data_IF_924440451849
#
_entry.id   IF_924440451849
#
_cell.length_a   1.000
_cell.length_b   1.000
_cell.length_c   1.000
_cell.angle_alpha   90.00
_cell.angle_beta   90.00
_cell.angle_gamma   90.00
#
_symmetry.space_group_name_H-M   'P 1'
#
loop_
_entity.id
_entity.type
_entity.pdbx_description
1 polymer ?
#
# COMPACT_ATOMS: atom_id res chain seq x y z
N UNK A 1 2.23 -26.05 -0.08
CA UNK A 1 2.90 -25.74 -1.21
C UNK A 1 2.44 -24.25 -1.93
N UNK A 2 3.53 -23.37 -2.40
CA UNK A 2 2.79 -22.21 -2.34
C UNK A 2 2.08 -22.17 -3.45
N UNK A 3 1.24 -21.50 -4.00
CA UNK A 3 0.51 -21.11 -5.41
C UNK A 3 1.28 -20.90 -6.72
N UNK A 4 0.99 -21.85 -7.58
CA UNK A 4 1.62 -21.95 -8.85
C UNK A 4 1.38 -20.11 -9.79
N UNK A 5 2.70 -19.75 -9.84
CA UNK A 5 2.62 -18.29 -10.70
C UNK A 5 3.87 -18.38 -12.32
N UNK A 6 3.40 -17.24 -12.88
CA UNK A 6 4.45 -16.85 -14.16
C UNK A 6 5.53 -16.39 -13.69
N UNK A 7 6.01 -16.54 -12.26
CA UNK A 7 7.11 -15.20 -12.11
C UNK A 7 8.29 -16.06 -12.50
N UNK A 8 8.57 -17.31 -13.30
CA UNK A 8 9.80 -17.20 -13.83
C UNK A 8 9.80 -16.56 -15.18
N UNK A 9 8.69 -16.51 -15.70
CA UNK A 9 8.48 -15.53 -16.96
C UNK A 9 8.64 -13.63 -16.49
N UNK A 10 8.59 -13.19 -15.97
CA UNK A 10 8.71 -11.39 -15.40
C UNK A 10 10.13 -11.17 -16.01
N UNK A 11 9.94 -9.69 -16.06
CA UNK A 11 11.31 -9.18 -16.65
C UNK A 11 11.14 -8.54 -15.51
N UNK A 12 12.69 -8.13 -14.78
CA UNK A 12 12.94 -7.34 -14.06
C UNK A 12 13.48 -6.09 -14.42
N UNK A 13 13.23 -4.79 -13.85
CA UNK A 13 13.93 -3.65 -14.48
C UNK A 13 14.17 -3.04 -13.86
N UNK A 14 15.11 -1.39 -14.07
CA UNK A 14 15.26 -0.70 -13.01
C UNK A 14 14.33 0.58 -13.37
N UNK A 15 13.88 1.18 -12.24
CA UNK A 15 13.66 2.45 -12.19
C UNK A 15 14.39 3.51 -10.81
N UNK A 16 14.46 4.89 -11.15
CA UNK A 16 15.21 5.54 -10.02
C UNK A 16 14.38 6.51 -9.87
N UNK A 17 13.99 7.19 -8.09
CA UNK A 17 13.39 7.81 -7.72
C UNK A 17 14.23 8.93 -6.97
N UNK A 18 13.84 10.17 -6.24
CA UNK A 18 14.55 10.44 -5.45
C UNK A 18 13.45 10.90 -4.36
N UNK A 19 14.07 10.68 -2.66
CA UNK A 19 13.91 10.95 -1.48
C UNK A 19 12.80 12.27 -1.60
N UNK A 20 11.79 12.44 -1.84
CA UNK A 20 10.80 13.75 -1.89
C UNK A 20 10.61 14.64 -1.14
N UNK A 21 10.80 15.97 -1.64
CA UNK A 21 10.77 17.05 -0.24
C UNK A 21 8.99 16.71 0.10
N UNK A 22 9.05 16.81 1.42
CA UNK A 22 7.48 17.25 1.78
C UNK A 22 6.87 18.14 1.58
N UNK A 23 5.42 17.90 1.86
CA UNK A 23 4.61 18.90 1.01
C UNK A 23 3.82 19.52 1.64
N UNK A 24 3.22 20.03 1.90
CA UNK A 24 2.14 20.31 2.64
C UNK A 24 0.73 21.11 1.63
N UNK A 25 -0.24 20.82 2.18
CA UNK A 25 -1.27 21.30 1.43
C UNK A 25 -2.01 22.48 2.57
N UNK A 26 -1.92 23.94 2.34
CA UNK A 26 -2.24 25.12 3.51
C UNK A 26 -3.60 25.00 4.42
N UNK A 27 -4.46 25.32 4.50
CA UNK A 27 -5.88 24.94 5.59
C UNK A 27 -6.58 23.99 4.71
N UNK A 28 -6.64 22.83 5.70
CA UNK A 28 -7.51 21.41 5.26
C UNK A 28 -8.56 21.83 6.40
N UNK A 29 -9.87 21.74 5.71
CA UNK A 29 -11.93 21.68 6.25
C UNK A 29 -11.36 20.05 6.78
N UNK A 30 -11.30 20.13 8.37
CA UNK A 30 -11.49 19.55 8.78
C UNK A 30 -13.12 18.81 8.90
N UNK A 31 -13.73 17.26 8.89
CA UNK A 31 -15.01 17.00 9.07
C UNK A 31 -15.79 17.73 10.03
N UNK A 32 -15.29 17.97 11.31
CA UNK A 32 -16.18 18.65 13.07
C UNK A 32 -16.37 20.51 12.42
N UNK A 33 -15.57 21.07 11.17
CA UNK A 33 -15.73 21.93 10.47
C UNK A 33 -14.67 23.35 11.15
N UNK A 34 -13.30 22.56 11.47
CA UNK A 34 -11.87 23.68 11.58
C UNK A 34 -11.37 23.06 10.50
N UNK A 35 -9.97 24.37 10.46
CA UNK A 35 -9.06 23.79 9.74
C UNK A 35 -8.04 23.73 10.08
N UNK A 36 -6.87 22.65 9.74
CA UNK A 36 -6.04 22.61 10.30
C UNK A 36 -4.58 22.68 8.94
N UNK A 37 -3.36 22.84 9.31
CA UNK A 37 -2.35 22.53 8.88
C UNK A 37 -1.34 21.25 9.69
N UNK A 38 -1.28 20.29 8.83
CA UNK A 38 -0.72 19.10 9.42
C UNK A 38 0.35 18.65 8.44
N UNK A 39 1.45 18.14 8.85
CA UNK A 39 2.37 17.37 8.64
C UNK A 39 1.99 16.21 7.95
N UNK A 40 2.51 15.14 7.31
CA UNK A 40 2.10 14.27 6.59
C UNK A 40 2.78 13.76 5.46
N UNK A 41 2.45 14.60 4.14
CA UNK A 41 2.92 13.86 2.57
C UNK A 41 4.07 13.91 2.75
N UNK A 42 4.57 13.37 1.52
CA UNK A 42 6.24 13.08 1.19
C UNK A 42 7.27 13.08 2.05
N UNK A 43 8.72 13.43 1.39
CA UNK A 43 9.54 13.33 2.55
C UNK A 43 10.01 12.09 3.29
N UNK A 44 10.74 12.57 4.20
CA UNK A 44 11.16 11.05 5.00
C UNK A 44 10.51 11.22 6.50
N UNK A 45 9.70 10.56 6.81
CA UNK A 45 9.21 10.08 8.30
C UNK A 45 9.71 9.49 8.85
N UNK A 46 11.03 10.05 10.05
CA UNK A 46 11.47 9.60 11.18
C UNK A 46 10.80 8.57 12.32
N UNK A 47 9.91 9.02 12.36
CA UNK A 47 8.78 8.50 13.77
C UNK A 47 8.07 7.35 13.61
N UNK A 48 7.38 6.92 12.73
CA UNK A 48 6.43 6.06 11.59
C UNK A 48 6.88 5.31 10.48
N UNK A 49 6.67 4.33 10.41
CA UNK A 49 6.79 2.92 9.93
C UNK A 49 6.02 2.11 9.76
N UNK A 50 6.11 1.35 8.48
CA UNK A 50 4.53 0.02 8.28
C UNK A 50 4.86 -0.80 9.46
N UNK A 51 3.87 -1.10 10.28
CA UNK A 51 3.40 -1.77 11.36
C UNK A 51 3.28 -1.03 12.17
N UNK A 52 3.05 0.77 11.96
CA UNK A 52 2.85 1.21 13.17
C UNK A 52 1.08 1.75 12.70
N UNK A 53 0.30 2.74 13.95
CA UNK A 53 -0.80 2.90 13.54
C UNK A 53 -1.23 3.57 12.56
N UNK A 54 -2.25 3.49 11.77
CA UNK A 54 -2.81 4.69 10.50
C UNK A 54 -3.24 5.69 11.17
N UNK A 55 -3.69 5.22 12.65
CA UNK A 55 -4.40 6.61 12.81
C UNK A 55 -3.51 7.50 14.02
N UNK A 56 -4.20 8.00 15.00
CA UNK A 56 -3.58 8.36 16.30
C UNK A 56 -2.47 9.85 15.96
N UNK A 57 -1.90 10.56 14.71
CA UNK A 57 -1.12 10.95 14.62
C UNK A 57 -1.96 12.72 14.11
N UNK A 58 -1.28 13.87 14.79
CA UNK A 58 -1.32 14.98 14.14
C UNK A 58 -0.94 15.20 12.90
N UNK A 59 -1.84 14.35 12.47
CA UNK A 59 -0.65 14.67 10.84
C UNK A 59 -1.94 14.06 9.48
N UNK A 60 -2.21 14.83 8.23
CA UNK A 60 -3.00 14.55 6.75
C UNK A 60 -1.95 13.61 6.07
N UNK A 61 -2.64 12.72 5.25
CA UNK A 61 -2.25 11.66 4.61
C UNK A 61 -0.93 10.79 5.24
N UNK A 62 -0.52 10.65 6.26
CA UNK A 62 1.00 10.00 7.11
C UNK A 62 1.71 9.17 5.99
N UNK A 63 2.60 9.17 5.23
CA UNK A 63 3.17 8.42 4.49
C UNK A 63 4.40 8.33 5.42
N UNK A 64 4.38 6.69 5.47
CA UNK A 64 5.18 5.67 6.43
C UNK A 64 7.23 5.87 5.85
N UNK A 65 7.94 6.14 6.35
CA UNK A 65 9.20 5.85 5.81
C UNK A 65 9.95 6.92 5.09
N UNK A 66 10.21 6.58 3.99
CA UNK A 66 10.73 7.69 2.81
C UNK A 66 9.80 7.11 1.59
N UNK A 67 9.16 8.18 1.41
CA UNK A 67 8.35 8.84 -0.07
C UNK A 67 9.49 9.44 -0.94
N UNK A 68 9.12 8.74 -2.38
CA UNK A 68 10.33 8.62 -3.34
C UNK A 68 9.62 9.04 -4.72
N UNK A 69 10.02 10.35 -5.85
CA UNK A 69 9.82 10.65 -6.73
C UNK A 69 10.63 11.05 -7.92
N UNK A 70 10.13 11.26 -8.86
CA UNK A 70 10.95 11.42 -9.75
C UNK A 70 10.59 12.87 -10.72
N UNK A 71 11.82 13.82 -10.52
CA UNK A 71 11.37 15.16 -11.08
C UNK A 71 10.98 15.02 -12.55
N UNK A 72 11.17 14.45 -13.43
CA UNK A 72 10.54 14.25 -14.50
C UNK A 72 9.13 13.40 -14.88
N UNK A 73 8.06 14.13 -15.03
CA UNK A 73 6.49 13.54 -14.71
C UNK A 73 6.41 12.04 -15.36
N UNK A 74 7.12 11.77 -16.79
CA UNK A 74 7.09 10.52 -17.82
C UNK A 74 7.96 9.29 -16.94
N UNK A 75 9.07 9.58 -16.72
CA UNK A 75 9.54 8.53 -15.73
C UNK A 75 9.43 8.33 -13.80
N UNK A 76 8.52 9.30 -13.64
CA UNK A 76 7.94 9.14 -12.11
C UNK A 76 6.61 8.07 -12.87
N UNK A 77 6.19 8.79 -13.44
CA UNK A 77 4.41 7.77 -14.08
C UNK A 77 5.40 6.42 -14.63
N UNK A 78 6.23 6.56 -15.11
CA UNK A 78 6.75 5.31 -15.08
C UNK A 78 6.98 4.15 -14.15
N UNK A 79 8.06 4.97 -12.73
CA UNK A 79 7.92 4.24 -11.67
C UNK A 79 6.88 4.07 -10.80
N UNK A 80 5.65 4.61 -10.87
CA UNK A 80 4.74 4.53 -10.17
C UNK A 80 4.03 3.35 -11.07
N UNK A 81 3.86 2.76 -12.53
CA UNK A 81 3.32 1.98 -12.93
C UNK A 81 4.38 0.33 -12.76
N UNK A 82 5.55 0.52 -12.83
CA UNK A 82 6.35 -0.56 -12.97
C UNK A 82 6.83 -1.40 -11.87
N UNK A 83 6.69 -0.26 -10.76
CA UNK A 83 6.53 -0.99 -9.10
C UNK A 83 5.66 -1.29 -8.87
N UNK A 84 6.17 -2.41 -7.71
CA UNK A 84 5.09 -3.39 -6.76
C UNK A 84 6.04 -3.40 -5.23
N UNK A 85 4.43 -3.63 -4.94
CA UNK A 85 5.14 -4.38 -2.92
C UNK A 85 5.72 -4.96 -3.23
N UNK A 86 6.70 -5.20 -2.29
CA UNK A 86 8.04 -6.07 -1.86
C UNK A 86 9.03 -6.10 -2.77
N UNK A 87 9.17 -4.51 -3.79
CA UNK A 87 10.16 -4.77 -4.40
C UNK A 87 11.41 -4.32 -3.60
N UNK A 88 12.84 -4.38 -4.19
CA UNK A 88 13.74 -4.08 -3.23
C UNK A 88 14.24 -2.94 -3.76
N UNK A 89 14.43 -2.03 -2.53
CA UNK A 89 15.20 -0.91 -3.05
C UNK A 89 16.39 -0.33 -2.50
N UNK A 90 17.14 0.54 -3.71
CA UNK A 90 18.65 0.57 -2.89
C UNK A 90 18.99 2.31 -2.63
N UNK A 91 19.23 2.62 -1.30
CA UNK A 91 19.96 3.85 -1.31
C UNK A 91 21.43 4.44 -2.10
N UNK A 92 21.07 4.94 -3.44
CA UNK A 92 22.51 5.19 -4.77
C UNK A 92 23.30 6.47 -4.10
N UNK A 93 22.86 7.55 -3.29
CA UNK A 93 23.37 8.18 -2.92
C UNK A 93 23.55 8.69 -1.26
N UNK A 94 24.38 9.68 -0.53
CA UNK A 94 24.14 10.34 0.24
C UNK A 94 24.98 9.62 1.53
N UNK A 95 24.71 9.78 3.08
CA UNK A 95 25.30 8.94 3.84
C UNK A 95 25.25 7.30 4.12
N UNK A 96 23.78 7.62 3.98
CA UNK A 96 23.09 6.06 3.40
C UNK A 96 23.31 5.11 2.23
N UNK A 97 24.21 5.45 1.56
CA UNK A 97 24.42 4.90 0.37
C UNK A 97 24.79 3.41 0.55
N UNK A 98 24.15 2.28 -0.35
CA UNK A 98 24.38 1.01 -0.28
C UNK A 98 23.12 0.56 0.85
N UNK A 99 22.34 1.14 1.47
CA UNK A 99 21.31 0.40 2.23
C UNK A 99 20.44 0.23 1.36
N UNK A 100 19.85 -1.35 1.56
CA UNK A 100 18.53 -1.83 1.29
C UNK A 100 17.54 -1.73 2.10
N UNK A 101 16.47 -1.47 0.93
CA UNK A 101 14.86 -1.28 1.66
C UNK A 101 14.01 -1.49 0.81
N UNK A 102 12.42 -1.80 1.13
CA UNK A 102 11.40 -2.60 0.73
C UNK A 102 10.51 -1.92 0.28
N UNK A 103 10.02 -1.43 -0.75
CA UNK A 103 8.39 -0.72 -1.58
C UNK A 103 7.23 -1.70 -0.39
N UNK A 104 6.57 -0.07 0.25
CA UNK A 104 5.36 -0.85 1.03
C UNK A 104 4.27 -0.35 0.65
N UNK A 105 4.88 0.72 0.45
CA UNK A 105 3.41 1.39 -0.60
C UNK A 105 3.32 2.55 -1.98
N UNK A 106 2.49 3.01 -2.81
CA UNK A 106 1.94 3.70 -3.63
C UNK A 106 1.14 5.04 -3.39
N UNK A 107 1.49 6.06 -3.30
CA UNK A 107 -0.06 6.82 -3.37
C UNK A 107 0.65 7.96 -4.31
N UNK A 108 0.62 9.30 -3.60
CA UNK A 108 0.89 10.55 -4.77
C UNK A 108 2.82 10.26 -5.37
N UNK A 109 3.55 8.88 -4.26
CA UNK A 109 5.05 8.79 -4.06
C UNK A 109 4.75 7.30 -3.80
N UNK A 110 6.16 6.65 -4.12
CA UNK A 110 6.45 5.26 -3.87
C UNK A 110 6.91 5.88 -2.20
N UNK A 111 6.38 4.64 -1.69
CA UNK A 111 6.92 4.46 -0.06
C UNK A 111 7.84 3.11 0.10
N UNK A 112 8.88 3.81 0.93
CA UNK A 112 9.99 2.53 0.90
C UNK A 112 10.36 2.58 2.59
N UNK A 113 10.32 1.19 2.84
CA UNK A 113 11.09 1.52 4.13
C UNK A 113 11.90 1.23 4.00
N UNK A 114 12.83 1.84 5.10
CA UNK A 114 14.63 1.44 5.06
C UNK A 114 14.52 0.81 6.62
N UNK A 115 15.82 0.63 6.89
CA UNK A 115 15.88 -0.02 8.56
C UNK A 115 16.32 1.57 8.97
N UNK A 116 15.69 0.79 10.69
CA UNK A 116 16.26 2.08 11.36
C UNK A 116 17.57 2.69 11.81
N UNK A 117 18.49 1.87 11.19
CA UNK A 117 20.05 2.46 11.74
C UNK A 117 20.14 3.68 10.10
N UNK A 118 19.46 3.50 8.96
CA UNK A 118 19.67 4.28 8.15
C UNK A 118 19.04 5.73 8.22
N UNK A 119 18.03 5.95 9.08
CA UNK A 119 17.17 7.07 9.32
C UNK A 119 17.40 8.48 9.39
N UNK A 120 18.75 8.55 10.25
CA UNK A 120 19.61 9.37 10.46
C UNK A 120 20.61 10.30 9.01
N UNK A 121 20.39 9.00 8.41
CA UNK A 121 21.94 9.03 7.08
C UNK A 121 21.28 9.89 6.05
N UNK A 122 19.86 9.32 6.21
CA UNK A 122 18.97 9.40 4.60
C UNK A 122 18.53 11.40 4.46
N UNK A 123 18.88 11.77 3.57
CA UNK A 123 18.45 13.36 2.70
C UNK A 123 17.21 12.95 1.72
N UNK A 124 16.58 14.29 2.09
CA UNK A 124 15.80 14.68 0.74
C UNK A 124 16.61 14.40 -0.31
N UNK A 125 16.41 14.36 -1.46
CA UNK A 125 17.12 14.27 -2.74
C UNK A 125 18.49 13.13 -3.11
N UNK A 126 18.61 12.43 -2.14
CA UNK A 126 18.83 11.07 -1.66
C UNK A 126 18.60 10.00 -3.19
N UNK A 127 19.18 9.42 -4.12
CA UNK A 127 18.69 9.13 -4.81
C UNK A 127 18.40 7.46 -4.80
N UNK A 128 17.02 7.25 -5.24
CA UNK A 128 16.56 5.40 -4.47
C UNK A 128 16.61 4.67 -5.88
N UNK A 129 17.17 3.68 -6.15
CA UNK A 129 17.40 3.15 -6.97
C UNK A 129 16.33 1.63 -6.79
N UNK A 130 14.94 1.44 -7.32
CA UNK A 130 14.28 0.44 -7.62
C UNK A 130 14.08 -0.85 -8.46
N UNK A 131 14.73 -1.93 -8.11
CA UNK A 131 14.38 -3.33 -9.16
C UNK A 131 12.90 -3.59 -8.57
N UNK A 132 12.36 -3.25 -9.93
CA UNK A 132 11.09 -3.54 -10.69
C UNK A 132 10.53 -5.03 -10.64
N UNK A 133 10.24 -6.00 -10.43
CA UNK A 133 9.12 -7.52 -10.76
C UNK A 133 7.92 -7.32 -10.01
N UNK A 134 7.01 -7.48 -10.78
CA UNK A 134 5.91 -8.12 -10.26
C UNK A 134 4.68 -7.78 -11.34
N UNK A 135 4.97 -6.41 -12.69
CA UNK A 135 4.02 -6.22 -13.70
C UNK A 135 3.95 -7.53 -14.61
N UNK A 136 2.55 -8.27 -14.56
CA UNK A 136 2.25 -9.25 -15.27
C UNK A 136 2.26 -10.40 -14.47
N UNK A 137 2.76 -10.42 -13.18
CA UNK A 137 2.37 -11.40 -12.37
C UNK A 137 0.85 -12.25 -12.33
N UNK A 138 0.50 -13.75 -12.23
CA UNK A 138 -0.59 -14.09 -12.36
C UNK A 138 -0.19 -15.80 -11.59
N UNK A 139 -1.86 -15.70 -10.83
CA UNK A 139 -1.90 -17.02 -10.52
C UNK A 139 -2.11 -18.02 -11.71
N UNK A 140 -1.39 -19.08 -11.85
CA UNK A 140 -2.06 -19.94 -12.89
C UNK A 140 -2.96 -20.83 -12.96
N UNK A 141 -3.03 -20.97 -11.81
CA UNK A 141 -4.40 -22.12 -11.56
C UNK A 141 -5.42 -21.43 -11.17
N UNK A 142 -5.03 -20.20 -10.62
CA UNK A 142 -6.17 -19.42 -10.33
C UNK A 142 -6.53 -17.87 -11.48
N UNK A 143 -6.85 -17.84 -12.81
CA UNK A 143 -6.48 -17.18 -13.72
C UNK A 143 -7.71 -15.98 -13.76
N UNK A 144 -8.55 -16.21 -12.75
CA UNK A 144 -10.02 -15.16 -12.33
C UNK A 144 -9.45 -14.59 -11.55
N UNK A 145 -8.36 -14.78 -10.90
CA UNK A 145 -7.85 -13.94 -9.75
C UNK A 145 -6.95 -12.79 -10.79
N UNK A 146 -7.07 -11.37 -10.44
CA UNK A 146 -5.94 -10.96 -10.83
C UNK A 146 -4.90 -10.12 -9.68
N UNK A 147 -3.93 -9.68 -9.96
CA UNK A 147 -2.85 -9.25 -9.23
C UNK A 147 -2.90 -8.10 -9.39
N UNK A 148 -2.59 -7.36 -8.57
CA UNK A 148 -3.00 -5.48 -9.09
C UNK A 148 -1.30 -5.39 -7.84
N UNK A 149 0.41 -4.82 -8.73
CA UNK A 149 1.15 -4.32 -7.57
C UNK A 149 1.96 -5.25 -6.93
N UNK A 150 1.94 -6.74 -6.75
CA UNK A 150 2.70 -7.38 -5.94
C UNK A 150 3.76 -8.11 -6.75
N UNK A 151 4.78 -7.56 -6.09
CA UNK A 151 5.89 -8.76 -6.22
C UNK A 151 5.92 -10.07 -5.98
N UNK A 152 6.56 -11.06 -6.62
CA UNK A 152 6.66 -12.46 -6.15
C UNK A 152 7.00 -12.68 -5.20
N UNK A 153 8.20 -12.22 -3.99
CA UNK A 153 8.13 -12.12 -2.95
C UNK A 153 7.42 -11.55 -1.96
N UNK A 154 6.31 -10.69 -2.26
CA UNK A 154 5.20 -10.55 -1.43
C UNK A 154 4.20 -11.88 -1.75
N UNK A 155 3.72 -11.85 -3.08
CA UNK A 155 3.14 -13.09 -2.92
C UNK A 155 3.29 -14.68 -2.24
N UNK A 156 5.09 -14.91 -2.37
CA UNK A 156 5.43 -16.03 -1.76
C UNK A 156 5.52 -16.23 -0.44
N UNK A 157 5.37 -15.09 0.32
CA UNK A 157 5.38 -14.57 1.66
C UNK A 157 4.31 -14.49 2.55
N UNK A 158 2.49 -14.23 1.82
CA UNK A 158 1.51 -14.12 2.48
C UNK A 158 0.90 -15.53 2.64
N UNK A 159 0.50 -16.15 3.36
CA UNK A 159 0.37 -17.52 3.71
C UNK A 159 -1.03 -17.76 2.71
N UNK A 160 -1.22 -17.70 1.80
CA UNK A 160 -2.78 -17.74 1.16
C UNK A 160 -2.75 -19.85 1.02
N UNK A 161 -4.09 -19.44 1.31
CA UNK A 161 -4.58 -21.27 1.17
C UNK A 161 -5.34 -21.06 0.11
N UNK A 162 -5.15 -22.70 -0.65
CA UNK A 162 -5.39 -22.88 -1.84
C UNK A 162 -7.02 -23.70 -0.96
N UNK A 163 -8.18 -23.54 -1.45
CA UNK A 163 -9.12 -23.94 -1.02
C UNK A 163 -9.97 -25.20 -1.63
N UNK A 164 -10.08 -24.66 -3.14
CA UNK A 164 -10.29 -25.37 -3.81
C UNK A 164 -9.80 -25.28 -5.39
N UNK A 165 -9.92 -25.71 -6.48
CA UNK A 165 -9.74 -25.46 -7.77
C UNK A 165 -10.15 -24.33 -8.07
N UNK A 166 -10.78 -23.28 -7.78
CA UNK A 166 -11.36 -22.10 -8.34
C UNK A 166 -11.02 -21.24 -6.66
N UNK A 167 -11.15 -21.51 -5.60
CA UNK A 167 -10.73 -20.46 -4.24
C UNK A 167 -9.47 -20.51 -3.83
N UNK A 168 -9.33 -19.39 -3.77
CA UNK A 168 -8.17 -19.16 -2.31
C UNK A 168 -8.85 -18.79 -1.25
N UNK A 169 -8.18 -18.48 0.19
CA UNK A 169 -8.30 -17.68 0.86
C UNK A 169 -7.16 -16.84 1.63
N UNK A 170 -7.47 -15.46 1.71
CA UNK A 170 -6.29 -14.31 2.15
C UNK A 170 -6.43 -14.17 3.40
N UNK A 171 -5.61 -14.32 4.56
CA UNK A 171 -5.45 -13.53 5.61
C UNK A 171 -5.83 -12.20 5.73
N UNK A 172 -6.96 -11.40 6.44
CA UNK A 172 -6.76 -10.04 6.58
C UNK A 172 -6.74 -9.62 7.82
N UNK A 173 -6.69 -8.45 8.48
CA UNK A 173 -6.97 -8.13 9.91
C UNK A 173 -8.83 -7.44 9.59
N UNK A 174 -8.90 -7.16 8.74
CA UNK A 174 -10.53 -6.34 8.95
C UNK A 174 -11.16 -6.36 7.20
N UNK A 175 -12.63 -6.25 7.23
CA UNK A 175 -13.37 -6.31 6.23
C UNK A 175 -13.72 -4.93 6.37
N UNK A 176 -13.31 -4.16 5.29
CA UNK A 176 -14.18 -2.81 4.87
C UNK A 176 -15.32 -2.76 4.15
N UNK A 177 -16.15 -1.88 5.23
CA UNK A 177 -16.94 -1.90 3.68
C UNK A 177 -17.36 -0.75 2.75
N UNK A 178 -17.45 -1.39 1.28
CA UNK A 178 -17.53 -0.75 0.18
C UNK A 178 -17.89 1.01 0.41
N UNK A 179 -18.98 1.05 0.67
CA UNK A 179 -19.74 2.31 1.25
C UNK A 179 -18.92 3.25 1.64
N UNK A 180 -17.98 3.29 2.80
CA UNK A 180 -16.76 3.98 2.50
C UNK A 180 -15.75 4.27 2.05
N UNK A 181 -15.39 3.41 1.06
CA UNK A 181 -14.22 3.60 0.39
C UNK A 181 -14.56 5.26 -0.86
N UNK A 182 -13.89 6.26 -0.47
CA UNK A 182 -13.90 7.72 -0.81
C UNK A 182 -13.05 7.76 -2.32
N UNK A 183 -11.98 8.68 -1.82
CA UNK A 183 -11.35 9.44 -3.22
C UNK A 183 -10.35 8.74 -3.65
N UNK A 184 -9.74 8.64 -5.00
CA UNK A 184 -8.99 7.74 -5.97
C UNK A 184 -10.29 6.48 -6.53
N UNK A 185 -11.40 6.56 -6.43
CA UNK A 185 -12.26 5.97 -7.00
C UNK A 185 -12.57 6.16 -8.64
N UNK A 186 -11.79 7.31 -8.91
CA UNK A 186 -12.06 7.18 -10.57
C UNK A 186 -10.94 7.18 -10.74
N UNK A 187 -10.12 6.31 -10.12
CA UNK A 187 -8.12 6.62 -10.60
C UNK A 187 -8.38 4.46 -10.73
N UNK A 188 -7.12 4.56 -11.35
CA UNK A 188 -6.81 3.37 -12.11
C UNK A 188 -6.19 2.56 -10.54
N UNK A 189 -6.50 1.30 -10.20
CA UNK A 189 -5.96 0.31 -8.95
C UNK A 189 -4.48 0.33 -9.47
N UNK A 190 -4.10 0.07 -11.12
CA UNK A 190 -2.19 0.23 -11.35
C UNK A 190 -1.65 1.24 -11.55
N UNK A 191 -2.40 2.57 -10.82
CA UNK A 191 -1.55 3.84 -10.64
C UNK A 191 -1.72 4.23 -9.18
N UNK A 192 -2.25 3.73 -8.55
CA UNK A 192 -2.71 4.52 -7.37
C UNK A 192 -3.62 4.05 -6.08
N UNK A 193 -3.64 4.25 -5.00
CA UNK A 193 -4.41 4.05 -4.13
C UNK A 193 -5.55 4.44 -3.92
N UNK A 194 -6.85 4.19 -3.04
CA UNK A 194 -7.99 4.53 -3.08
C UNK A 194 -8.01 4.83 -1.18
N UNK A 195 -8.55 6.11 -0.91
CA UNK A 195 -9.22 6.32 0.47
C UNK A 195 -9.79 5.49 1.14
N UNK A 196 -10.38 5.15 1.99
CA UNK A 196 -11.43 4.99 3.23
C UNK A 196 -11.71 6.21 3.66
N UNK A 197 -12.87 6.31 4.07
CA UNK A 197 -13.55 7.30 4.18
C UNK A 197 -13.19 8.03 6.06
N UNK A 198 -12.72 8.67 6.41
CA UNK A 198 -12.57 8.29 8.12
C UNK A 198 -13.14 8.90 8.90
N UNK A 199 -14.10 10.27 8.35
CA UNK A 199 -14.63 11.85 9.08
C UNK A 199 -15.27 11.09 10.10
N UNK A 200 -16.15 10.22 9.84
CA UNK A 200 -17.22 9.37 11.03
C UNK A 200 -16.65 8.94 11.93
N UNK A 201 -15.72 9.51 13.03
CA UNK A 201 -15.15 8.92 13.91
C UNK A 201 -15.93 7.83 14.80
N UNK A 202 -17.97 7.88 15.40
CA UNK A 202 -18.24 6.54 15.86
C UNK A 202 -17.99 5.72 14.71
N UNK A 203 -18.41 5.72 13.73
CA UNK A 203 -18.35 4.73 13.14
C UNK A 203 -16.74 3.82 12.73
N UNK A 204 -15.52 4.36 12.58
CA UNK A 204 -14.38 4.18 12.79
C UNK A 204 -14.37 3.10 13.52
N UNK A 205 -14.67 3.82 15.13
CA UNK A 205 -14.96 2.93 16.07
C UNK A 205 -15.35 1.82 16.28
N UNK A 206 -16.49 2.00 16.00
CA UNK A 206 -17.60 0.67 15.69
C UNK A 206 -17.17 -0.24 14.83
N UNK A 207 -16.59 -0.18 13.87
CA UNK A 207 -16.33 -0.90 13.13
C UNK A 207 -14.21 -1.69 13.55
N UNK A 208 -13.73 -1.02 14.54
CA UNK A 208 -12.42 -1.07 14.76
C UNK A 208 -11.49 -0.39 13.50
N UNK A 209 -11.67 0.25 12.63
CA UNK A 209 -11.30 0.91 11.24
C UNK A 209 -10.27 1.91 12.37
N UNK A 210 -9.92 2.32 12.93
CA UNK A 210 -9.43 3.28 14.10
C UNK A 210 -8.19 2.75 14.70
N UNK A 211 -8.22 1.36 15.02
CA UNK A 211 -7.36 -0.21 14.95
C UNK A 211 -5.98 -0.43 13.75
N UNK A 212 -6.62 0.19 12.82
CA UNK A 212 -5.51 0.17 11.58
C UNK A 212 -4.37 0.34 11.82
N UNK A 213 -3.43 -0.55 11.36
CA UNK A 213 -1.93 -0.19 10.81
C UNK A 213 -1.77 -0.41 9.69
N UNK A 214 -0.68 0.60 9.49
CA UNK A 214 0.20 0.79 8.28
C UNK A 214 0.90 -0.77 7.71
N UNK A 215 0.23 -1.28 6.48
CA UNK A 215 0.88 -2.32 6.20
C UNK A 215 0.02 -3.75 6.00
N UNK A 216 -1.57 -3.59 6.90
CA UNK A 216 -2.82 -4.28 7.24
C UNK A 216 -3.04 -4.56 5.82
N UNK A 217 -3.41 -6.06 5.81
CA UNK A 217 -4.26 -6.50 4.51
C UNK A 217 -5.63 -6.63 5.14
N UNK A 218 -6.20 -5.89 3.83
CA UNK A 218 -8.07 -6.09 4.81
C UNK A 218 -8.62 -6.45 3.13
N UNK A 219 -9.58 -6.26 3.68
CA UNK A 219 -10.60 -7.32 2.53
C UNK A 219 -11.69 -6.36 2.24
N UNK A 220 -12.39 -5.67 0.97
CA UNK A 220 -13.08 -4.98 0.21
C UNK A 220 -14.24 -5.91 0.07
N UNK A 221 -15.47 -6.17 0.41
CA UNK A 221 -16.41 -7.08 -0.06
C UNK A 221 -17.46 -6.13 -1.18
N UNK A 222 -17.67 -6.61 -2.18
CA UNK A 222 -18.67 -6.09 -3.42
C UNK A 222 -17.77 -5.15 -4.47
N UNK A 223 -15.89 -5.33 -4.09
CA UNK A 223 -15.69 -4.28 -5.29
C UNK A 223 -14.74 -5.02 -6.11
N UNK A 224 -14.81 -4.39 -7.08
CA UNK A 224 -14.20 -5.26 -8.76
C UNK A 224 -12.90 -3.76 -9.15
N UNK A 225 -11.97 -4.31 -8.82
CA UNK A 225 -10.43 -3.85 -9.08
C UNK A 225 -9.82 -3.83 -10.31
N UNK A 226 -10.43 -5.12 -10.95
CA UNK A 226 -9.12 -5.47 -12.39
C UNK A 226 -9.04 -4.50 -12.94
N UNK A 227 -9.90 -3.05 -13.25
CA UNK A 227 -9.08 -1.87 -14.32
C UNK A 227 -9.59 -0.43 -13.85
N UNK A 228 -10.99 -0.59 -13.75
CA UNK A 228 -11.03 0.91 -12.86
C UNK A 228 -11.84 -0.18 -11.47
N UNK A 229 -12.30 0.92 -10.18
CA UNK A 229 -12.98 0.55 -8.98
C UNK A 229 -14.51 1.07 -9.33
N UNK A 230 -14.96 -0.49 -8.92
CA UNK A 230 -16.54 -0.44 -8.81
C UNK A 230 -17.15 -1.15 -7.88
N UNK A 231 -18.27 -1.08 -7.36
CA UNK A 231 -19.07 -2.03 -6.72
C UNK A 231 -19.61 -3.01 -7.98
N UNK A 232 -19.33 -4.17 -7.29
CA UNK A 232 -19.74 -5.73 -8.10
C UNK A 232 -20.31 -6.55 -6.88
N UNK A 233 -21.65 -7.08 -6.66
CA UNK A 233 -21.66 -7.83 -6.20
C UNK A 233 -21.22 -9.36 -5.70
N UNK A 234 -20.95 -9.77 -5.22
CA UNK A 234 -20.04 -10.83 -5.22
C UNK A 234 -18.37 -11.07 -5.24
N UNK A 235 -18.25 -9.39 -6.46
CA UNK A 235 -16.58 -9.10 -6.31
C UNK A 235 -15.73 -9.28 -5.04
N UNK A 236 -15.00 -9.30 -4.68
CA UNK A 236 -13.52 -9.20 -3.75
C UNK A 236 -12.33 -8.62 -4.04
N UNK A 237 -12.03 -7.57 -3.43
CA UNK A 237 -10.41 -6.89 -3.36
C UNK A 237 -9.73 -7.66 -1.95
N UNK A 238 -8.79 -7.59 -2.12
CA UNK A 238 -7.74 -7.77 -1.08
C UNK A 238 -7.06 -6.29 -1.17
N UNK A 239 -7.11 -6.26 -0.03
CA UNK A 239 -6.19 -4.10 -0.39
C UNK A 239 -5.22 -4.42 0.62
N UNK A 240 -4.29 -3.39 0.70
CA UNK A 240 -3.02 -2.76 1.54
C UNK A 240 -3.03 -1.31 2.23
N UNK A 241 -3.40 -1.47 3.17
CA UNK A 241 -2.85 0.09 4.09
C UNK A 241 -1.76 0.52 3.50
N UNK A 242 -1.40 1.72 3.38
CA UNK A 242 -0.27 2.37 2.41
C UNK A 242 0.21 3.73 3.54
N UNK A 243 -0.93 4.53 3.73
CA UNK A 243 -0.86 5.88 4.38
C UNK A 243 -1.81 5.61 5.38
N UNK A 244 -1.28 6.47 6.09
CA UNK A 244 -2.39 6.71 7.49
C UNK A 244 -3.19 7.99 7.10
N UNK A 245 -4.20 7.99 8.49
CA UNK A 245 -5.79 9.09 8.52
C UNK A 245 -5.01 10.44 8.08
N UNK A 246 -6.24 10.68 7.14
CA UNK A 246 -6.78 12.15 7.06
C UNK A 246 -7.45 12.88 7.64
N UNK A 247 -7.26 14.59 7.72
CA UNK A 247 -7.95 15.30 7.80
C UNK A 247 -9.13 16.02 6.92
N UNK A 248 -8.53 15.35 5.58
CA UNK A 248 -9.55 15.89 4.63
C UNK A 248 -10.81 14.85 3.99
N UNK A 249 -12.00 15.78 4.00
CA UNK A 249 -13.42 15.06 3.91
C UNK A 249 -13.39 14.15 2.63
N UNK A 250 -13.79 13.06 2.44
CA UNK A 250 -13.75 11.97 1.65
C UNK A 250 -12.28 11.38 1.35
N UNK A 251 -11.40 12.13 2.79
CA UNK A 251 -10.07 10.87 2.94
C UNK A 251 -10.13 10.13 4.18
N UNK A 252 -8.75 9.34 4.15
CA UNK A 252 -8.60 8.73 5.70
C UNK A 252 -7.53 7.99 4.94
N UNK A 253 -6.75 6.56 5.55
CA UNK A 253 -5.86 5.63 5.17
C UNK A 253 -6.05 5.26 4.02
N UNK A 254 -5.01 5.17 3.16
CA UNK A 254 -4.93 4.96 1.62
C UNK A 254 -5.00 3.25 1.83
N UNK A 255 -5.80 2.82 0.75
CA UNK A 255 -5.97 1.34 0.99
C UNK A 255 -5.40 1.09 -0.76
N UNK A 256 -4.13 0.28 -1.10
CA UNK A 256 -4.05 -0.15 -2.40
C UNK A 256 -3.83 -1.50 -2.73
N UNK A 257 -4.52 -1.90 -4.12
CA UNK A 257 -5.33 -2.89 -4.18
C UNK A 257 -3.96 -3.93 -4.73
N UNK A 258 -3.74 -5.23 -4.12
CA UNK A 258 -3.36 -6.14 -4.20
C UNK A 258 -3.64 -7.45 -4.90
N UNK A 259 -5.19 -7.58 -4.75
CA UNK A 259 -5.86 -9.20 -5.35
C UNK A 259 -7.26 -8.22 -5.69
N UNK A 260 -7.77 -8.95 -6.26
CA UNK A 260 -9.21 -8.75 -7.23
C UNK A 260 -9.70 -9.71 -7.92
N UNK A 261 -11.17 -9.84 -8.04
CA UNK A 261 -12.18 -11.03 -8.82
C UNK A 261 -12.93 -10.63 -8.63
N UNK A 262 -13.80 -10.83 -9.70
CA UNK A 262 -15.21 -10.28 -10.09
C UNK A 262 -16.42 -11.13 -9.71
N UNK A 263 -16.09 -12.43 -9.15
CA UNK A 263 -16.90 -13.31 -8.73
C UNK A 263 -16.44 -13.81 -7.57
N UNK A 264 -16.83 -14.68 -6.25
CA UNK A 264 -16.61 -14.71 -5.02
C UNK A 264 -15.70 -15.83 -4.65
N UNK A 265 -14.76 -15.79 -5.51
CA UNK A 265 -13.53 -16.56 -5.67
C UNK A 265 -12.12 -16.40 -5.00
N UNK A 266 -12.17 -15.57 -3.67
CA UNK A 266 -11.56 -14.85 -3.09
C UNK A 266 -12.12 -14.81 -1.47
N UNK A 267 -11.94 -16.32 -0.66
CA UNK A 267 -11.93 -16.00 0.67
C UNK A 267 -11.42 -15.27 1.52
N UNK A 268 -11.71 -15.10 2.78
CA UNK A 268 -10.70 -14.13 4.03
C UNK A 268 -11.02 -14.95 4.88
N UNK A 269 -10.42 -14.81 6.07
CA UNK A 269 -10.55 -15.11 7.23
C UNK A 269 -9.53 -13.68 8.45
N UNK A 270 -10.00 -13.70 9.33
CA UNK A 270 -9.57 -12.63 10.02
C UNK A 270 -8.43 -12.84 10.78
N UNK A 271 -7.21 -12.55 11.20
CA UNK A 271 -6.03 -12.63 11.47
C UNK A 271 -5.74 -11.21 11.97
N UNK A 272 -5.76 -10.94 13.39
CA UNK A 272 -4.66 -9.64 13.78
C UNK A 272 -3.24 -9.49 13.43
N UNK A 273 -2.69 -10.76 12.41
CA UNK A 273 -1.27 -10.75 12.36
C UNK A 273 -1.49 -10.55 10.80
N UNK A 274 -1.99 -10.27 9.91
CA UNK A 274 -1.62 -10.16 8.74
C UNK A 274 -1.49 -8.82 8.08
N UNK A 275 -0.24 -8.37 8.34
CA UNK A 275 -0.08 -7.49 7.99
C UNK A 275 2.00 -7.50 7.31
N UNK A 276 1.72 -7.06 6.32
CA UNK A 276 3.42 -6.92 5.56
C UNK A 276 4.40 -6.67 6.12
N UNK A 277 4.55 -5.85 7.23
CA UNK A 277 5.50 -5.83 8.53
C UNK A 277 6.18 -7.17 8.36
N UNK A 278 4.88 -8.11 9.31
CA UNK A 278 5.39 -9.31 9.25
C UNK A 278 6.22 -10.21 8.53
N UNK A 279 4.87 -10.32 7.27
CA UNK A 279 5.54 -11.07 6.12
C UNK A 279 6.58 -10.92 5.12
N UNK A 280 7.05 -9.77 5.24
CA UNK A 280 8.12 -9.21 4.51
C UNK A 280 9.36 -9.09 5.26
N UNK A 281 9.22 -9.26 6.97
CA UNK A 281 10.17 -9.23 7.16
C UNK A 281 10.66 -7.78 7.69
N UNK A 282 10.00 -6.87 7.76
CA UNK A 282 10.51 -5.63 7.89
C UNK A 282 10.63 -4.66 9.60
N UNK A 283 9.67 -5.38 10.14
CA UNK A 283 10.18 -5.36 11.41
C UNK A 283 10.53 -6.99 12.19
N UNK A 284 11.78 -6.74 12.65
CA UNK A 284 12.10 -7.67 13.28
C UNK A 284 10.94 -7.78 14.70
N UNK A 285 10.82 -9.37 14.72
CA UNK A 285 10.08 -9.02 16.01
C UNK A 285 10.80 -9.05 17.75
N UNK A 286 9.97 -8.18 18.06
CA UNK A 286 10.59 -7.35 18.96
C UNK A 286 9.97 -8.40 20.69
#
# INVERSE_FOLDING_TARGET
>A
MGLATNADQLVEMAVIGYVSQPTVRGYIPHASGEAMILPGMSGFIYGVRVGDSAFDYAADHLEPGASIAHPDLDADYAMHYLTCMGNQAFLMSGLAQGTEGIVTGEHARLLVDFPPEAADLINVGDAVQIRTLGQGLQLVDYPHITLKKCSPKLIESLPIEAVDERTIRVPVTMELPIRIMGSGAELNPDFVDQDLMSGDRELMAELGIDQMLLGDLVAINHADHRYGRGYKPGAVTIGLCIHGDSVMTGHGPGILTLMTCAEPCIEWVIDPQANIANYLNIRKES
#
